data_IF_101314791159
#
_entry.id   IF_101314791159
#
_cell.length_a   1.000
_cell.length_b   1.000
_cell.length_c   1.000
_cell.angle_alpha   90.00
_cell.angle_beta   90.00
_cell.angle_gamma   90.00
#
_symmetry.space_group_name_H-M   'P 1'
#
loop_
_entity.id
_entity.type
_entity.pdbx_description
1 polymer ?
#
# COMPACT_ATOMS: atom_id res chain seq x y z
N UNK A 1 -0.27 -31.85 -1.62
CA UNK A 1 -0.57 -30.75 -1.73
C UNK A 1 -2.00 -30.26 -1.01
N UNK A 2 -3.18 -30.53 -1.50
CA UNK A 2 -4.45 -30.28 -0.75
C UNK A 2 -4.80 -30.00 0.75
N UNK A 3 -3.53 -31.06 1.10
CA UNK A 3 -3.95 -30.74 2.87
C UNK A 3 -3.20 -30.05 3.56
N UNK A 4 -2.14 -29.47 2.62
CA UNK A 4 -1.00 -28.28 3.01
C UNK A 4 -1.80 -27.39 3.19
N UNK A 5 -2.78 -26.74 2.07
CA UNK A 5 -3.08 -25.78 1.46
C UNK A 5 -4.66 -25.84 2.20
N UNK A 6 -5.33 -26.63 2.99
CA UNK A 6 -6.65 -26.22 3.79
C UNK A 6 -6.01 -26.42 4.96
N UNK A 7 -4.78 -26.58 6.10
CA UNK A 7 -4.28 -26.48 6.92
C UNK A 7 -3.94 -24.56 6.93
N UNK A 8 -3.30 -24.18 5.84
CA UNK A 8 -3.08 -22.64 5.81
C UNK A 8 -4.48 -21.89 5.74
N UNK A 9 -5.21 -22.71 4.95
CA UNK A 9 -6.64 -21.53 4.98
C UNK A 9 -7.64 -21.71 6.61
N UNK A 10 -6.97 -23.08 7.19
CA UNK A 10 -7.87 -22.66 7.90
C UNK A 10 -7.34 -21.76 9.32
N UNK A 11 -5.30 -21.58 9.45
CA UNK A 11 -4.80 -21.11 10.20
C UNK A 11 -5.11 -19.43 9.56
N UNK A 12 -5.47 -19.49 8.34
CA UNK A 12 -5.72 -17.82 8.31
C UNK A 12 -6.90 -17.46 8.41
N UNK A 13 -8.34 -18.15 8.76
CA UNK A 13 -9.29 -17.63 9.59
C UNK A 13 -9.65 -18.43 11.15
N UNK A 14 -8.23 -18.82 11.43
CA UNK A 14 -8.09 -19.41 12.82
C UNK A 14 -8.52 -18.27 14.27
N UNK A 15 -8.50 -18.36 15.46
CA UNK A 15 -8.43 -17.37 16.37
C UNK A 15 -6.78 -17.28 16.51
N UNK A 16 -6.45 -15.91 16.36
CA UNK A 16 -5.03 -15.49 17.01
C UNK A 16 -4.29 -15.83 18.38
N UNK A 17 -3.74 -16.78 18.90
CA UNK A 17 -3.31 -16.76 19.87
C UNK A 17 -2.07 -15.92 20.22
N UNK A 18 -0.97 -16.29 19.54
CA UNK A 18 -0.04 -15.30 19.76
C UNK A 18 0.39 -14.12 18.81
N UNK A 19 1.75 -13.23 19.42
CA UNK A 19 2.28 -12.68 18.95
C UNK A 19 2.55 -12.63 17.50
N UNK A 20 3.27 -13.50 17.46
CA UNK A 20 4.02 -14.38 16.60
C UNK A 20 3.35 -14.49 14.89
N UNK A 21 2.22 -15.30 15.31
CA UNK A 21 1.03 -15.72 14.56
C UNK A 21 0.39 -14.71 14.13
N UNK A 22 -0.17 -13.73 14.84
CA UNK A 22 -0.31 -12.50 14.68
C UNK A 22 0.12 -11.56 13.23
N UNK A 23 1.85 -11.61 13.57
CA UNK A 23 3.02 -10.76 12.98
C UNK A 23 2.99 -11.65 11.40
N UNK A 24 2.79 -12.93 11.02
CA UNK A 24 3.14 -14.16 10.67
C UNK A 24 1.97 -14.01 9.40
N UNK A 25 0.56 -13.19 10.11
CA UNK A 25 -0.85 -13.25 9.41
C UNK A 25 -0.42 -11.80 8.89
N UNK A 26 0.03 -10.66 9.46
CA UNK A 26 0.13 -9.38 8.41
C UNK A 26 1.22 -9.38 7.86
N UNK A 27 2.25 -10.19 7.21
CA UNK A 27 3.25 -10.63 6.98
C UNK A 27 2.75 -10.88 5.50
N UNK A 28 2.28 -11.88 5.49
CA UNK A 28 1.41 -12.89 4.51
C UNK A 28 0.42 -12.17 3.81
N UNK A 29 -0.46 -11.12 4.59
CA UNK A 29 -1.26 -9.77 4.24
C UNK A 29 -0.66 -8.50 3.34
N UNK A 30 0.43 -8.63 3.77
CA UNK A 30 0.96 -7.24 3.02
C UNK A 30 1.97 -8.21 2.02
N UNK A 31 2.35 -9.14 1.98
CA UNK A 31 2.84 -9.59 0.63
C UNK A 31 1.38 -10.03 -0.43
N UNK A 32 0.62 -10.60 -0.25
CA UNK A 32 -0.72 -10.68 -0.77
C UNK A 32 -0.99 -9.13 -1.79
N UNK A 33 -0.99 -8.25 -1.00
CA UNK A 33 -1.38 -6.65 -1.52
C UNK A 33 -0.20 -6.43 -2.11
N UNK A 34 1.41 -6.86 -1.93
CA UNK A 34 2.46 -6.68 -3.02
C UNK A 34 2.21 -6.90 -4.47
N UNK A 35 1.47 -8.35 -4.30
CA UNK A 35 1.51 -9.89 -5.38
C UNK A 35 -0.09 -9.47 -6.02
N UNK A 36 -1.20 -8.67 -5.48
CA UNK A 36 -2.02 -7.89 -6.15
C UNK A 36 -1.91 -6.60 -6.99
N UNK A 37 -0.90 -6.16 -6.14
CA UNK A 37 -0.16 -4.65 -6.51
C UNK A 37 0.85 -5.21 -7.75
N UNK A 38 1.54 -5.63 -8.15
CA UNK A 38 2.67 -6.08 -8.96
C UNK A 38 1.48 -6.63 -10.11
N UNK A 39 0.81 -8.14 -9.59
CA UNK A 39 -0.36 -8.44 -11.16
C UNK A 39 -1.41 -7.25 -11.87
N UNK A 40 -1.40 -6.27 -10.84
CA UNK A 40 -2.76 -5.08 -11.85
C UNK A 40 -1.29 -4.47 -12.34
N UNK A 41 -0.10 -4.43 -11.74
CA UNK A 41 0.72 -3.10 -12.24
C UNK A 41 1.15 -4.18 -14.02
N UNK A 42 1.35 -5.03 -13.88
CA UNK A 42 1.32 -5.33 -15.12
C UNK A 42 0.61 -5.52 -15.82
N UNK A 43 -0.56 -5.70 -15.84
CA UNK A 43 -1.92 -5.35 -16.52
C UNK A 43 -2.43 -4.25 -16.78
N UNK A 44 -2.08 -2.79 -16.02
CA UNK A 44 -2.26 -1.75 -16.78
C UNK A 44 -1.10 -1.02 -17.24
N UNK A 45 0.45 -1.37 -16.89
CA UNK A 45 1.24 -0.97 -17.51
C UNK A 45 1.55 -1.34 -18.88
N UNK A 46 1.41 -2.67 -19.07
CA UNK A 46 1.52 -3.45 -20.57
C UNK A 46 0.42 -3.99 -21.32
N UNK A 47 -0.66 -4.28 -20.72
CA UNK A 47 -1.53 -4.62 -21.04
C UNK A 47 -3.03 -3.76 -21.63
N UNK A 48 -3.02 -2.59 -20.53
CA UNK A 48 -4.22 -1.57 -20.74
C UNK A 48 -3.43 -0.57 -21.19
N UNK A 49 -1.87 -0.14 -21.36
CA UNK A 49 -2.17 1.12 -21.80
C UNK A 49 -2.46 2.09 -20.44
N UNK A 50 -3.23 1.84 -19.88
CA UNK A 50 -3.48 3.06 -18.91
C UNK A 50 -2.80 3.70 -17.48
N UNK A 51 -2.02 4.49 -17.89
CA UNK A 51 -0.84 4.35 -16.60
C UNK A 51 -1.62 5.20 -15.34
N UNK A 52 -2.96 5.89 -15.84
CA UNK A 52 -3.67 6.61 -14.68
C UNK A 52 -4.42 5.56 -13.72
N UNK A 53 -4.50 4.43 -14.56
CA UNK A 53 -5.36 3.25 -13.32
C UNK A 53 -4.19 2.36 -12.66
N UNK A 54 -3.17 2.64 -13.34
CA UNK A 54 -1.95 1.95 -12.48
C UNK A 54 -1.72 3.27 -11.14
N UNK A 55 -1.81 4.46 -11.61
CA UNK A 55 -1.02 5.04 -10.24
C UNK A 55 -2.73 5.36 -8.96
N UNK A 56 -3.63 4.91 -9.31
CA UNK A 56 -4.38 5.48 -8.24
C UNK A 56 -4.53 3.45 -7.56
N UNK A 57 -5.12 3.08 -7.95
CA UNK A 57 -5.09 1.59 -7.23
C UNK A 57 -4.01 0.75 -7.18
N UNK A 58 -2.93 0.44 -8.10
CA UNK A 58 -1.66 -0.12 -7.82
C UNK A 58 -1.27 0.48 -6.22
N UNK A 59 -0.92 1.90 -6.68
CA UNK A 59 0.04 2.55 -6.08
C UNK A 59 -0.73 2.45 -4.69
N UNK A 60 -1.93 2.79 -4.46
CA UNK A 60 -2.57 2.46 -2.84
C UNK A 60 -2.79 1.21 -2.25
N UNK A 61 -2.43 0.26 -3.39
CA UNK A 61 -2.47 -1.24 -2.79
C UNK A 61 -1.02 -1.44 -2.36
N UNK A 62 -0.55 -1.33 -2.92
CA UNK A 62 1.37 -1.25 -2.56
C UNK A 62 1.06 -0.58 -1.43
N UNK A 63 0.98 0.79 -0.90
CA UNK A 63 1.04 1.87 -0.04
C UNK A 63 0.52 0.96 0.78
N UNK A 64 -0.25 0.35 1.31
CA UNK A 64 -1.32 -0.28 2.39
C UNK A 64 -0.14 -1.70 2.96
N UNK A 65 0.13 -2.17 1.60
CA UNK A 65 0.66 -3.46 2.14
C UNK A 65 2.32 -2.87 2.82
N UNK A 66 2.89 -1.85 2.44
CA UNK A 66 4.19 -1.36 2.81
C UNK A 66 3.85 -1.20 4.44
N UNK A 67 3.22 0.07 4.57
CA UNK A 67 2.57 0.22 5.92
C UNK A 67 1.55 -0.72 6.58
N UNK A 68 0.94 -1.47 6.54
CA UNK A 68 0.86 -2.82 6.95
C UNK A 68 1.98 -3.87 7.80
N UNK A 69 2.80 -4.03 6.54
CA UNK A 69 3.79 -4.83 6.74
C UNK A 69 5.22 -3.94 7.84
N UNK A 70 5.19 -3.12 7.49
CA UNK A 70 6.48 -2.23 8.54
C UNK A 70 6.08 -1.17 9.76
N UNK A 71 4.84 -1.00 9.72
CA UNK A 71 4.29 -0.14 10.87
C UNK A 71 3.32 -0.93 11.64
N UNK A 72 2.87 -1.65 10.81
CA UNK A 72 1.78 -2.40 11.74
C UNK A 72 0.15 -1.44 11.81
N UNK A 73 0.17 -0.60 11.18
CA UNK A 73 -0.81 1.28 11.28
C UNK A 73 -2.55 0.49 11.39
N UNK A 74 -2.81 0.71 12.54
CA UNK A 74 -4.09 0.80 12.62
C UNK A 74 -5.01 1.20 11.85
N UNK A 75 -4.76 3.07 11.86
CA UNK A 75 -5.29 3.92 10.83
C UNK A 75 -5.37 2.59 9.51
N UNK A 76 -3.89 2.58 8.92
CA UNK A 76 -3.92 1.80 7.40
C UNK A 76 -4.61 0.59 7.33
N UNK A 77 -4.84 0.02 7.94
CA UNK A 77 -6.00 -1.48 8.26
C UNK A 77 -7.32 -1.17 7.90
N UNK A 78 -7.81 0.25 8.28
CA UNK A 78 -9.32 0.44 8.54
C UNK A 78 -9.10 1.06 7.13
N UNK A 79 -8.20 2.00 6.74
CA UNK A 79 -8.86 2.87 5.29
C UNK A 79 -8.23 1.85 4.23
N UNK A 80 -7.27 0.39 4.24
CA UNK A 80 -7.76 -0.67 3.51
C UNK A 80 -9.08 -1.14 3.13
N UNK A 81 -9.56 -1.47 4.76
CA UNK A 81 -11.34 -2.11 4.45
C UNK A 81 -12.55 -0.60 4.10
N UNK A 82 -12.17 0.19 3.55
CA UNK A 82 -12.64 1.66 3.51
C UNK A 82 -12.71 1.57 1.95
N UNK A 83 -11.35 1.52 1.90
CA UNK A 83 -11.05 1.37 0.41
C UNK A 83 -11.46 0.50 -0.20
N UNK A 84 -11.16 -0.93 -0.04
CA UNK A 84 -11.83 -2.54 -0.63
C UNK A 84 -13.46 -2.29 -0.96
N UNK A 85 -13.95 -1.76 0.41
CA UNK A 85 -15.19 -1.85 0.09
C UNK A 85 -15.38 -0.33 -1.23
N UNK A 86 -15.17 0.50 -1.14
CA UNK A 86 -15.56 1.25 -2.13
C UNK A 86 -15.04 0.28 -3.86
N UNK A 87 -14.04 -0.38 -3.82
CA UNK A 87 -13.39 -1.05 -5.15
C UNK A 87 -14.78 -1.87 -5.13
N UNK A 88 -14.97 -2.41 -4.20
CA UNK A 88 -16.40 -3.57 -4.25
C UNK A 88 -17.77 -3.07 -5.01
N UNK A 89 -18.04 -1.99 -4.35
CA UNK A 89 -19.10 -0.81 -5.28
C UNK A 89 -18.80 -0.60 -5.94
N UNK A 90 -17.94 -0.33 -6.63
CA UNK A 90 -17.79 0.61 -7.71
C UNK A 90 -17.68 -0.90 -8.92
N UNK A 91 -16.92 -1.78 -8.07
CA UNK A 91 -17.01 -3.30 -9.34
C UNK A 91 -18.54 -3.83 -9.64
N UNK A 92 -19.26 -3.86 -8.50
CA UNK A 92 -20.70 -3.85 -8.88
C UNK A 92 -21.66 -3.21 -9.48
N UNK A 93 -21.40 -1.60 -8.94
CA UNK A 93 -21.72 -1.09 -9.84
C UNK A 93 -21.33 -1.03 -11.75
N UNK A 94 -20.24 -1.58 -12.23
CA UNK A 94 -19.98 -1.40 -13.44
C UNK A 94 -20.22 -2.53 -13.77
N UNK A 95 -20.44 -3.83 -13.32
CA UNK A 95 -21.03 -5.11 -13.60
C UNK A 95 -22.49 -4.84 -13.84
N UNK A 96 -23.10 -4.21 -13.20
CA UNK A 96 -24.70 -4.16 -13.25
C UNK A 96 -24.75 -2.93 -14.54
N UNK A 97 -23.66 -2.54 -15.02
CA UNK A 97 -23.65 -1.77 -16.30
C UNK A 97 -24.18 -0.16 -15.72
N UNK A 98 -24.02 0.28 -14.59
CA UNK A 98 -24.23 1.72 -14.11
C UNK A 98 -23.49 2.79 -14.15
N UNK A 99 -22.27 2.18 -13.88
CA UNK A 99 -21.38 3.05 -13.81
C UNK A 99 -20.44 2.46 -15.00
N UNK A 100 -19.45 3.76 -15.64
CA UNK A 100 -17.96 3.25 -16.67
C UNK A 100 -16.71 3.46 -15.87
N UNK A 101 -16.34 2.43 -16.09
CA UNK A 101 -14.86 2.69 -15.30
C UNK A 101 -14.58 2.11 -13.45
N UNK A 102 -15.21 1.33 -13.08
CA UNK A 102 -15.33 0.74 -12.16
C UNK A 102 -14.08 -0.64 -12.17
N UNK A 103 -13.75 -1.96 -11.75
CA UNK A 103 -13.20 -3.09 -11.75
C UNK A 103 -13.95 -3.75 -12.50
N UNK A 104 -13.75 -4.84 -13.06
CA UNK A 104 -14.20 -5.63 -14.11
C UNK A 104 -14.20 -7.13 -12.97
N UNK A 105 -13.47 -7.27 -11.99
CA UNK A 105 -13.34 -8.46 -11.57
C UNK A 105 -13.94 -8.15 -9.64
N UNK A 106 -14.76 -8.58 -9.75
CA UNK A 106 -15.70 -8.47 -8.80
C UNK A 106 -14.83 -10.17 -7.73
N UNK A 107 -14.48 -10.85 -7.93
CA UNK A 107 -14.00 -11.84 -7.26
C UNK A 107 -12.30 -11.26 -6.65
N UNK A 108 -12.21 -10.76 -7.73
CA UNK A 108 -10.35 -9.55 -6.38
C UNK A 108 -10.78 -8.77 -5.45
N UNK A 109 -12.15 -7.94 -6.42
CA UNK A 109 -13.11 -6.95 -4.94
C UNK A 109 -13.20 -7.57 -3.62
N UNK A 110 -14.19 -8.66 -3.67
CA UNK A 110 -14.54 -9.55 -2.92
C UNK A 110 -13.40 -10.21 -2.22
N UNK A 111 -12.05 -10.56 -2.68
CA UNK A 111 -11.24 -11.19 -1.78
C UNK A 111 -10.62 -10.30 -1.06
N UNK A 112 -10.28 -9.22 -1.75
CA UNK A 112 -9.80 -8.17 -1.28
C UNK A 112 -10.25 -7.82 -0.31
N UNK A 113 -11.71 -7.25 -0.07
CA UNK A 113 -12.43 -6.87 0.92
C UNK A 113 -12.41 -7.98 2.27
N UNK A 114 -12.26 -9.15 2.10
CA UNK A 114 -12.10 -10.37 2.81
C UNK A 114 -10.95 -10.07 3.73
N UNK A 115 -9.67 -10.31 2.57
CA UNK A 115 -8.59 -9.75 2.90
C UNK A 115 -7.97 -8.48 4.36
N UNK A 116 -9.08 -7.74 3.44
CA UNK A 116 -8.68 -6.88 4.65
C UNK A 116 -9.38 -6.41 5.96
N UNK A 117 -10.72 -7.07 6.13
CA UNK A 117 -11.02 -7.13 6.87
C UNK A 117 -10.26 -8.06 7.57
N UNK A 118 -9.56 -9.26 7.61
CA UNK A 118 -9.15 -10.42 8.13
C UNK A 118 -7.92 -9.50 8.71
N UNK A 119 -6.93 -8.68 7.49
CA UNK A 119 -5.59 -8.05 8.05
C UNK A 119 -6.54 -7.08 9.26
N UNK A 120 -7.31 -6.21 8.83
CA UNK A 120 -7.82 -5.51 10.35
C UNK A 120 -7.59 -6.53 11.38
N UNK A 121 -8.73 -6.98 11.68
CA UNK A 121 -8.65 -8.10 12.82
C UNK A 121 -7.57 -8.61 13.78
N UNK A 122 -7.08 -8.93 12.93
CA UNK A 122 -5.29 -9.82 12.67
C UNK A 122 -4.33 -8.56 13.98
N UNK A 123 -4.61 -7.04 13.11
CA UNK A 123 -3.89 -5.66 13.74
C UNK A 123 -4.03 -5.68 15.00
N UNK A 124 -5.04 -5.30 15.28
CA UNK A 124 -6.13 -5.17 16.30
C UNK A 124 -5.92 -6.02 17.31
N UNK A 125 -5.53 -7.14 17.14
CA UNK A 125 -5.13 -8.38 17.96
C UNK A 125 -3.31 -8.00 17.97
N UNK A 126 -2.64 -8.26 17.45
CA UNK A 126 -1.23 -7.96 17.13
C UNK A 126 -1.04 -7.00 18.33
N UNK A 127 -1.86 -5.94 18.61
CA UNK A 127 -1.86 -4.67 18.95
C UNK A 127 -1.86 -4.76 20.64
N UNK A 128 -3.19 -5.57 20.90
CA UNK A 128 -3.42 -6.02 21.88
C UNK A 128 -2.75 -7.25 22.68
N UNK A 129 -1.94 -8.22 22.24
CA UNK A 129 -1.26 -9.06 22.62
C UNK A 129 0.17 -8.59 22.60
N UNK A 130 0.53 -7.16 22.06
CA UNK A 130 2.20 -6.75 22.43
C UNK A 130 2.23 -5.37 23.12
N UNK A 131 0.86 -5.06 23.73
CA UNK A 131 0.54 -3.94 24.30
C UNK A 131 1.68 -2.75 23.54
N UNK A 132 1.28 -2.16 22.16
CA UNK A 132 2.28 -1.75 21.91
C UNK A 132 1.40 -0.35 21.75
N UNK A 133 2.18 1.21 22.36
CA UNK A 133 1.94 1.96 21.80
C UNK A 133 2.06 3.16 21.02
N UNK A 134 1.32 3.82 20.26
CA UNK A 134 1.60 5.17 18.73
C UNK A 134 2.33 5.90 19.41
N UNK A 135 3.58 5.85 18.97
CA UNK A 135 4.56 7.38 19.12
C UNK A 135 3.94 8.87 18.02
N UNK A 136 3.04 9.08 18.37
CA UNK A 136 2.85 10.28 17.45
C UNK A 136 4.01 11.13 17.15
N UNK A 137 4.77 11.48 17.65
CA UNK A 137 5.92 12.49 17.42
C UNK A 137 6.81 11.84 16.96
N UNK A 138 7.30 10.28 16.30
CA UNK A 138 7.97 9.93 15.37
C UNK A 138 7.17 9.09 13.87
N UNK A 139 5.63 9.33 14.09
CA UNK A 139 4.63 9.80 12.50
C UNK A 139 5.16 10.72 11.78
N UNK A 140 5.04 11.74 12.89
CA UNK A 140 4.67 13.76 12.32
C UNK A 140 6.27 13.51 11.57
N UNK A 141 7.68 12.87 12.18
CA UNK A 141 9.11 12.77 12.05
C UNK A 141 9.44 12.48 10.75
N UNK A 142 8.89 11.20 10.42
CA UNK A 142 8.83 10.51 9.36
C UNK A 142 8.17 10.70 8.41
N UNK A 143 7.07 11.57 8.36
CA UNK A 143 6.36 11.63 7.36
C UNK A 143 6.93 13.27 6.81
N UNK A 144 7.44 14.49 7.71
CA UNK A 144 7.67 15.10 7.17
C UNK A 144 9.30 15.26 6.62
N UNK A 145 10.27 14.15 6.89
CA UNK A 145 10.98 14.10 6.61
C UNK A 145 10.77 13.25 4.94
N UNK A 146 10.05 12.60 4.73
CA UNK A 146 9.71 11.63 3.58
C UNK A 146 8.74 12.54 2.56
N UNK A 147 8.38 13.73 2.86
CA UNK A 147 7.69 14.95 2.26
C UNK A 147 8.66 15.84 1.63
N UNK A 148 9.80 15.99 2.51
CA UNK A 148 10.82 16.80 1.98
C UNK A 148 11.51 16.48 0.99
N UNK A 149 12.35 15.48 0.98
CA UNK A 149 13.12 14.38 0.64
C UNK A 149 12.04 13.86 -0.96
N UNK A 150 10.72 13.35 -0.74
CA UNK A 150 10.41 13.18 -2.17
C UNK A 150 10.30 14.52 -2.68
N UNK A 151 10.15 15.87 -2.01
CA UNK A 151 9.96 16.89 -3.31
C UNK A 151 11.00 17.42 -3.71
N UNK A 152 12.24 17.03 -3.22
CA UNK A 152 13.50 17.06 -3.63
C UNK A 152 14.20 16.27 -4.78
N UNK A 153 13.59 14.98 -4.36
CA UNK A 153 13.87 14.48 -5.68
C UNK A 153 12.76 14.53 -6.85
N UNK A 154 11.55 14.79 -6.79
CA UNK A 154 10.53 15.45 -7.53
C UNK A 154 11.28 16.25 -8.44
N UNK A 155 11.51 17.57 -7.81
CA UNK A 155 11.87 18.37 -8.02
C UNK A 155 13.34 18.18 -9.29
N UNK A 156 14.26 17.33 -8.74
CA UNK A 156 15.18 17.25 -9.60
C UNK A 156 14.87 16.53 -10.71
N UNK A 157 13.93 15.65 -10.42
CA UNK A 157 13.44 14.69 -11.96
C UNK A 157 12.83 15.58 -12.67
N UNK A 158 11.59 16.70 -12.42
CA UNK A 158 11.41 17.54 -13.11
C UNK A 158 12.37 18.11 -13.92
N UNK A 159 13.30 18.80 -13.05
CA UNK A 159 14.49 19.77 -13.33
C UNK A 159 14.88 18.85 -14.92
N UNK A 160 15.62 17.94 -14.19
CA UNK A 160 16.32 16.85 -15.08
C UNK A 160 15.67 16.89 -16.74
N UNK A 161 14.53 16.35 -16.51
CA UNK A 161 13.74 16.24 -17.95
C UNK A 161 13.48 17.39 -18.45
N UNK A 162 13.09 18.69 -17.90
CA UNK A 162 13.18 19.71 -18.75
C UNK A 162 14.10 20.44 -19.29
N UNK A 163 15.51 20.00 -18.66
CA UNK A 163 17.07 20.27 -19.32
C UNK A 163 17.03 19.09 -20.00
N UNK A 164 16.90 17.62 -20.38
CA UNK A 164 16.98 17.07 -21.66
C UNK A 164 16.07 16.93 -22.56
N UNK A 165 14.95 17.58 -22.20
CA UNK A 165 13.98 17.79 -23.53
C UNK A 165 14.25 19.03 -24.15
N UNK A 166 14.79 20.32 -23.53
CA UNK A 166 15.48 21.04 -24.04
C UNK A 166 16.42 21.00 -25.05
N UNK A 167 17.36 20.05 -24.50
CA UNK A 167 18.64 19.66 -25.35
C UNK A 167 18.34 19.05 -26.52
N UNK A 168 17.52 18.14 -26.66
CA UNK A 168 16.89 16.77 -27.76
C UNK A 168 15.67 17.84 -28.65
N UNK A 169 15.49 19.18 -28.37
CA UNK A 169 14.57 19.69 -29.19
C UNK A 169 13.32 19.46 -28.68
N UNK A 170 12.90 18.97 -28.05
CA UNK A 170 11.30 18.82 -27.79
C UNK A 170 10.46 19.33 -27.13
N UNK A 171 9.28 20.49 -28.07
CA UNK A 171 9.05 21.53 -27.96
C UNK A 171 7.50 21.39 -27.06
N UNK A 172 7.08 20.31 -27.16
CA UNK A 172 5.30 19.78 -27.14
C UNK A 172 5.57 18.33 -26.02
N UNK A 173 5.38 18.67 -24.78
CA UNK A 173 5.50 17.59 -24.17
C UNK A 173 3.68 16.72 -24.14
N UNK A 174 3.75 15.33 -24.77
CA UNK A 174 2.55 14.82 -24.24
C UNK A 174 2.66 14.39 -23.10
N UNK A 175 1.25 14.08 -22.60
CA UNK A 175 0.40 13.95 -21.58
C UNK A 175 1.40 12.84 -20.54
N UNK A 176 1.46 11.96 -21.52
CA UNK A 176 1.98 10.68 -20.43
C UNK A 176 3.12 11.00 -19.81
N UNK A 177 4.34 12.08 -20.01
CA UNK A 177 5.34 12.57 -19.55
C UNK A 177 5.19 12.58 -18.66
N UNK A 178 4.21 13.83 -18.81
CA UNK A 178 3.17 14.78 -17.55
C UNK A 178 2.67 13.99 -16.36
N UNK A 179 2.35 13.35 -16.70
CA UNK A 179 1.67 12.15 -16.24
C UNK A 179 2.83 11.40 -15.10
N UNK A 180 4.28 11.06 -15.66
CA UNK A 180 4.97 10.23 -15.16
C UNK A 180 5.78 11.00 -13.59
N UNK A 181 5.99 12.37 -14.62
CA UNK A 181 6.60 12.77 -13.51
C UNK A 181 6.02 13.15 -12.62
N UNK A 182 4.62 13.89 -12.48
CA UNK A 182 3.62 14.14 -11.29
C UNK A 182 4.12 12.92 -10.25
N UNK A 183 3.52 11.82 -11.07
CA UNK A 183 3.37 10.64 -10.61
C UNK A 183 4.71 10.51 -9.88
N UNK A 184 5.71 10.84 -10.25
CA UNK A 184 7.13 10.44 -9.02
C UNK A 184 7.07 11.05 -7.86
N UNK A 185 6.36 11.88 -7.17
CA UNK A 185 6.02 12.64 -6.22
C UNK A 185 5.47 11.75 -5.27
N UNK A 186 4.48 11.44 -5.32
CA UNK A 186 3.82 10.27 -4.48
C UNK A 186 4.64 8.56 -4.22
N UNK A 187 5.29 8.45 -5.55
CA UNK A 187 6.08 7.02 -5.04
C UNK A 187 7.14 7.74 -4.41
N UNK A 188 7.83 8.38 -4.58
CA UNK A 188 9.29 8.30 -3.79
C UNK A 188 8.81 8.98 -2.41
N UNK A 189 7.94 9.45 -2.42
CA UNK A 189 7.50 9.79 -0.64
C UNK A 189 7.03 8.70 0.03
N UNK A 190 6.56 7.36 -0.66
CA UNK A 190 6.10 6.28 -0.41
C UNK A 190 7.49 5.26 0.33
N UNK A 191 8.35 5.04 -0.91
CA UNK A 191 9.44 4.49 -1.00
C UNK A 191 10.67 4.68 0.42
N UNK A 192 10.54 6.23 0.50
CA UNK A 192 10.74 7.13 1.48
C UNK A 192 10.21 7.01 3.16
N UNK A 193 9.36 5.85 2.95
CA UNK A 193 8.26 5.52 4.50
C UNK A 193 9.44 4.08 4.79
N UNK A 194 9.51 3.46 3.88
CA UNK A 194 10.35 2.11 4.00
C UNK A 194 11.13 2.28 5.20
N UNK A 195 10.92 0.71 6.31
CA UNK A 195 11.84 0.79 7.23
C UNK A 195 13.00 0.43 6.86
N UNK A 196 13.68 -0.38 5.55
CA UNK A 196 14.93 0.29 5.32
C UNK A 196 15.86 1.27 5.54
N UNK A 197 15.27 2.92 5.72
CA UNK A 197 15.72 3.83 5.79
C UNK A 197 16.16 4.07 7.32
N UNK A 198 17.63 5.11 7.59
CA UNK A 198 17.67 5.38 8.78
C UNK A 198 17.22 5.75 9.77
N UNK A 199 16.31 6.87 9.10
CA UNK A 199 15.20 7.81 9.96
C UNK A 199 14.28 6.73 10.53
N UNK A 200 13.63 5.63 9.52
CA UNK A 200 12.32 4.92 9.83
C UNK A 200 12.90 3.77 10.71
N UNK A 201 14.26 3.45 10.96
CA UNK A 201 14.84 2.14 11.76
C UNK A 201 14.71 3.24 13.15
N UNK A 202 15.08 4.44 12.88
CA UNK A 202 15.77 5.27 14.59
C UNK A 202 14.63 5.37 14.92
N UNK A 203 13.17 5.75 14.49
CA UNK A 203 11.87 6.15 14.70
C UNK A 203 10.81 4.76 14.68
N UNK A 204 10.77 4.50 14.95
CA UNK A 204 9.40 3.58 15.11
C UNK A 204 8.23 3.94 15.86
N UNK A 205 7.27 3.29 14.36
CA UNK A 205 5.72 4.39 14.85
C UNK A 205 5.72 3.80 16.47
N UNK A 206 5.77 2.15 16.49
CA UNK A 206 4.87 1.73 17.46
C UNK A 206 6.68 1.41 18.44
N UNK A 207 5.74 1.28 20.13
CA UNK A 207 6.65 1.02 20.84
C UNK A 207 6.33 0.34 21.99
N UNK A 208 6.82 -1.04 22.16
CA UNK A 208 6.53 -1.92 23.01
C UNK A 208 6.04 -0.77 24.52
N UNK A 209 5.15 -0.98 25.46
CA UNK A 209 5.07 -0.33 26.40
C UNK A 209 5.92 -1.31 27.61
N UNK A 210 6.98 -0.61 28.28
CA UNK A 210 7.80 -0.17 29.19
C UNK A 210 7.24 -1.11 30.34
N UNK A 211 6.10 -0.89 30.45
CA UNK A 211 5.35 -1.49 31.95
C UNK A 211 5.32 -3.04 32.46
N UNK A 212 6.68 -3.53 31.83
CA UNK A 212 7.20 -5.06 32.43
C UNK A 212 8.47 -4.90 32.17
N UNK A 213 9.70 -3.97 32.87
CA UNK A 213 10.66 -4.36 33.34
C UNK A 213 10.94 -4.51 34.58
#
# INVERSE_FOLDING_TARGET
MLETDMKFLKRFFAKIESPEEAEFILNFSAYILFLIGFLQSILFAFLLGSFRNFYMDVLLIFIFGLVIRFSRSRVSVILLCIYSLIILIGTTLTWFGIAAGGGNNIFLALFLLLLSIRTAQVNFQFHKLTDTKLVWKNIWVRHLIAIGFAFILFSSFFISFIMISKFLGITEMNSLHGEIIFESFPISYILLLLPGLPWAQKRRMYTVSETFS
#
